data_IF_285382886317
#
_entry.id   IF_285382886317
#
_cell.length_a   1.000
_cell.length_b   1.000
_cell.length_c   1.000
_cell.angle_alpha   90.00
_cell.angle_beta   90.00
_cell.angle_gamma   90.00
#
_symmetry.space_group_name_H-M   'P 1'
#
loop_
_entity.id
_entity.type
_entity.pdbx_description
1 polymer ?
#
# COMPACT_ATOMS: atom_id res chain seq x y z
N UNK A 1 12.89 -21.86 5.79
CA UNK A 1 12.41 -20.95 6.07
C UNK A 1 14.39 -20.42 6.20
N UNK A 2 14.93 -20.01 5.09
CA UNK A 2 16.42 -19.69 4.83
C UNK A 2 16.77 -18.15 5.73
N UNK A 3 16.02 -17.68 6.44
CA UNK A 3 16.19 -16.09 6.59
C UNK A 3 15.42 -16.14 7.76
N UNK A 4 16.36 -15.17 8.88
CA UNK A 4 15.59 -14.19 9.96
C UNK A 4 15.84 -13.05 9.06
N UNK A 5 14.54 -12.49 9.86
CA UNK A 5 14.96 -11.14 9.43
C UNK A 5 15.74 -10.41 10.62
N UNK A 6 16.86 -9.38 10.11
CA UNK A 6 17.68 -8.51 10.81
C UNK A 6 17.29 -7.17 10.65
N UNK A 7 17.57 -6.53 11.91
CA UNK A 7 17.85 -5.06 11.22
C UNK A 7 18.43 -4.22 10.29
N UNK A 8 19.62 -5.37 9.73
CA UNK A 8 20.54 -5.22 8.58
C UNK A 8 19.38 -5.79 7.26
N UNK A 9 18.55 -6.43 7.28
CA UNK A 9 17.96 -7.01 6.27
C UNK A 9 16.08 -6.96 6.72
N UNK A 10 15.61 -5.86 6.52
CA UNK A 10 14.37 -5.75 7.03
C UNK A 10 13.40 -6.16 5.64
N UNK A 11 14.10 -6.61 4.80
CA UNK A 11 13.19 -7.13 3.57
C UNK A 11 13.39 -8.87 3.86
N UNK A 12 13.82 -9.70 4.68
CA UNK A 12 13.95 -10.98 5.02
C UNK A 12 12.59 -11.23 5.23
N UNK A 13 11.66 -10.92 5.75
CA UNK A 13 10.26 -11.15 5.37
C UNK A 13 9.04 -11.34 4.25
N UNK A 14 9.74 -10.57 3.14
CA UNK A 14 9.27 -10.92 2.27
C UNK A 14 9.93 -12.39 1.41
N UNK A 15 8.98 -13.14 1.26
CA UNK A 15 9.23 -14.46 0.02
C UNK A 15 8.91 -14.58 -1.38
N UNK A 16 9.37 -14.52 -2.32
CA UNK A 16 8.74 -14.54 -4.02
C UNK A 16 8.27 -16.05 -4.04
N UNK A 17 8.99 -16.40 -3.56
CA UNK A 17 8.58 -18.38 -3.91
C UNK A 17 8.95 -19.53 -2.58
N UNK A 18 8.31 -20.53 -2.90
CA UNK A 18 8.77 -21.55 -1.74
C UNK A 18 9.80 -22.20 -2.45
N UNK A 19 10.29 -23.30 -1.72
CA UNK A 19 11.64 -24.03 -2.04
C UNK A 19 11.46 -24.95 -2.94
N UNK A 20 10.07 -25.55 -2.86
CA UNK A 20 9.62 -26.57 -3.97
C UNK A 20 9.93 -26.09 -5.40
N UNK A 21 9.57 -24.41 -5.39
CA UNK A 21 9.43 -23.85 -6.87
C UNK A 21 10.96 -23.30 -6.87
N UNK A 22 11.79 -23.14 -6.34
CA UNK A 22 13.08 -22.92 -6.47
C UNK A 22 13.84 -22.65 -7.79
N UNK A 23 13.85 -24.32 -8.56
CA UNK A 23 14.53 -24.09 -9.80
C UNK A 23 13.49 -23.58 -11.00
N UNK A 24 11.86 -23.95 -10.56
CA UNK A 24 11.20 -22.92 -11.84
C UNK A 24 11.51 -21.33 -12.00
N UNK A 25 11.72 -20.63 -10.36
CA UNK A 25 11.91 -19.89 -10.19
C UNK A 25 13.24 -19.33 -11.27
N UNK A 26 14.37 -20.07 -10.79
CA UNK A 26 15.93 -19.78 -11.10
C UNK A 26 15.65 -19.96 -13.20
N UNK A 27 14.88 -21.05 -13.64
CA UNK A 27 14.15 -20.35 -15.08
C UNK A 27 13.76 -19.49 -15.55
N UNK A 28 12.63 -19.22 -14.86
CA UNK A 28 11.86 -17.97 -15.04
C UNK A 28 12.80 -16.65 -15.15
N UNK A 29 13.41 -16.80 -14.16
CA UNK A 29 14.65 -15.16 -13.71
C UNK A 29 15.63 -14.99 -14.54
N UNK A 30 15.57 -16.05 -14.87
CA UNK A 30 16.95 -16.50 -15.83
C UNK A 30 16.30 -15.88 -17.47
N UNK A 31 15.11 -16.67 -17.67
CA UNK A 31 14.17 -15.99 -19.10
C UNK A 31 14.16 -14.55 -19.25
N UNK A 32 13.99 -14.33 -17.89
CA UNK A 32 13.61 -12.42 -18.01
C UNK A 32 14.83 -11.86 -17.38
N UNK A 33 15.72 -12.28 -17.80
CA UNK A 33 16.91 -11.45 -17.89
C UNK A 33 17.25 -10.71 -15.94
N UNK A 34 16.25 -11.32 -14.69
CA UNK A 34 16.37 -10.87 -13.98
C UNK A 34 18.05 -11.28 -13.14
N UNK A 35 18.58 -9.71 -12.67
CA UNK A 35 20.35 -9.90 -12.05
C UNK A 35 19.92 -10.97 -10.65
N UNK A 36 20.43 -11.75 -10.78
CA UNK A 36 21.26 -12.72 -9.41
C UNK A 36 21.79 -12.00 -8.70
N UNK A 37 21.23 -11.70 -7.31
CA UNK A 37 22.43 -11.19 -6.26
C UNK A 37 23.15 -12.01 -5.35
N UNK A 38 22.47 -13.11 -5.11
CA UNK A 38 23.36 -14.44 -4.60
C UNK A 38 22.58 -15.47 -4.86
N UNK A 39 23.38 -16.32 -4.56
CA UNK A 39 22.95 -17.99 -4.75
C UNK A 39 22.68 -18.64 -2.69
N UNK A 40 23.36 -17.98 -2.03
CA UNK A 40 23.05 -18.69 -0.57
C UNK A 40 23.07 -17.15 0.45
N UNK A 41 22.19 -16.99 0.24
CA UNK A 41 20.52 -17.15 0.15
C UNK A 41 20.63 -17.09 -1.49
N UNK A 42 19.11 -17.91 -2.37
CA UNK A 42 19.27 -17.14 -3.81
C UNK A 42 18.42 -16.11 -3.19
N UNK A 43 19.13 -14.99 -3.91
CA UNK A 43 18.34 -13.72 -3.78
C UNK A 43 18.28 -13.22 -5.36
N UNK A 44 17.67 -12.36 -5.81
CA UNK A 44 17.26 -11.79 -7.12
C UNK A 44 17.20 -9.96 -6.98
N UNK A 45 17.71 -9.29 -7.75
CA UNK A 45 17.13 -7.40 -7.92
C UNK A 45 15.23 -8.05 -8.28
N UNK A 46 14.85 -6.93 -7.87
CA UNK A 46 13.65 -7.16 -7.71
C UNK A 46 12.92 -6.59 -9.43
N UNK A 47 11.81 -7.46 -9.90
CA UNK A 47 11.77 -7.42 -11.29
C UNK A 47 10.58 -5.54 -11.31
N UNK A 48 11.03 -4.74 -12.18
CA UNK A 48 10.39 -3.28 -12.46
C UNK A 48 9.61 -3.70 -12.23
N UNK A 49 8.10 -4.42 -12.82
CA UNK A 49 6.36 -4.54 -11.99
C UNK A 49 6.32 -4.72 -10.89
N UNK A 50 6.89 -4.87 -9.86
CA UNK A 50 6.93 -4.53 -8.41
C UNK A 50 6.65 -4.15 -8.24
N UNK A 51 7.65 -2.58 -8.42
CA UNK A 51 7.22 -1.79 -7.64
C UNK A 51 5.61 -1.09 -8.11
N UNK A 52 5.43 -1.74 -9.32
CA UNK A 52 4.21 -1.14 -9.62
C UNK A 52 2.78 -1.74 -9.20
N UNK A 53 2.76 -2.87 -8.75
CA UNK A 53 2.21 -3.69 -7.63
C UNK A 53 1.97 -3.31 -6.12
N UNK A 54 3.14 -3.17 -5.68
CA UNK A 54 3.86 -2.44 -4.49
C UNK A 54 2.91 -1.41 -4.10
N UNK A 55 3.13 -0.45 -5.18
CA UNK A 55 2.55 0.66 -5.57
C UNK A 55 1.28 1.13 -4.99
N UNK A 56 0.72 0.32 -5.95
CA UNK A 56 -1.01 -0.29 -6.14
C UNK A 56 -1.33 -0.76 -4.95
N UNK A 57 -0.72 -2.02 -4.34
CA UNK A 57 -1.37 -2.39 -2.86
C UNK A 57 -0.81 -1.07 -1.87
N UNK A 58 -0.04 -0.58 -1.37
CA UNK A 58 0.16 0.46 -0.97
C UNK A 58 -0.63 1.67 -1.26
N UNK A 59 -1.14 2.20 -1.78
CA UNK A 59 -2.14 3.11 -2.30
C UNK A 59 -3.79 2.45 -1.62
N UNK A 60 -3.87 1.48 -2.21
CA UNK A 60 -5.49 0.90 -1.77
C UNK A 60 -5.29 0.63 -0.48
N UNK A 61 -4.45 -0.06 -0.01
CA UNK A 61 -4.86 -0.34 1.71
C UNK A 61 -5.15 1.21 2.54
N UNK A 62 -3.81 2.03 2.45
CA UNK A 62 -3.91 3.62 2.81
C UNK A 62 -5.10 4.13 3.16
N UNK A 63 -5.97 4.53 1.66
CA UNK A 63 -6.84 4.75 2.16
C UNK A 63 -8.11 4.72 1.98
N UNK A 64 -8.38 3.26 1.62
CA UNK A 64 -9.06 2.39 2.60
C UNK A 64 -9.59 2.36 3.23
N UNK A 65 -8.79 2.11 4.64
CA UNK A 65 -8.55 2.26 5.71
C UNK A 65 -9.08 3.44 6.11
N UNK A 66 -8.54 4.56 5.74
CA UNK A 66 -9.40 5.86 6.25
C UNK A 66 -11.05 5.38 5.84
N UNK A 67 -11.14 5.34 4.99
CA UNK A 67 -12.90 5.23 4.56
C UNK A 67 -13.44 3.90 5.46
N UNK A 68 -12.59 2.70 5.43
CA UNK A 68 -13.22 1.98 6.61
C UNK A 68 -13.16 2.33 8.20
N UNK A 69 -12.66 3.52 8.27
CA UNK A 69 -12.22 3.43 9.96
C UNK A 69 -14.04 4.66 9.74
N UNK A 70 -13.87 5.15 8.83
CA UNK A 70 -14.98 6.19 9.13
C UNK A 70 -16.28 4.82 9.42
N UNK A 71 -17.06 4.05 8.60
CA UNK A 71 -17.73 3.10 8.18
C UNK A 71 -17.59 2.42 9.66
N UNK A 72 -16.50 2.08 10.30
CA UNK A 72 -16.31 1.82 11.54
C UNK A 72 -16.63 2.35 12.64
N UNK A 73 -16.85 3.98 12.70
CA UNK A 73 -17.23 5.15 13.53
C UNK A 73 -15.83 5.10 14.29
N UNK A 74 -14.86 4.81 13.79
CA UNK A 74 -13.62 4.85 14.66
C UNK A 74 -13.64 6.34 14.29
N UNK A 75 -13.50 6.94 13.07
CA UNK A 75 -13.58 8.09 12.12
C UNK A 75 -14.79 9.03 12.35
N UNK A 76 -14.89 10.01 12.59
CA UNK A 76 -16.41 10.83 12.27
C UNK A 76 -16.38 11.11 11.13
N UNK A 77 -17.26 11.68 10.54
CA UNK A 77 -17.56 12.07 9.01
C UNK A 77 -16.31 13.64 8.81
N UNK A 78 -16.66 14.10 9.83
CA UNK A 78 -15.46 15.70 9.12
C UNK A 78 -14.24 15.38 9.40
N UNK A 79 -13.52 14.64 10.34
CA UNK A 79 -12.24 13.83 10.58
C UNK A 79 -11.93 13.57 9.27
N UNK A 80 -12.78 12.15 9.14
CA UNK A 80 -12.19 12.00 7.74
C UNK A 80 -12.04 12.53 6.19
N UNK A 81 -13.51 13.41 6.11
CA UNK A 81 -13.59 14.53 4.97
C UNK A 81 -12.17 15.25 5.57
N UNK A 82 -11.88 16.03 5.99
CA UNK A 82 -10.54 17.12 6.48
C UNK A 82 -9.66 15.90 6.33
N UNK A 83 -9.47 14.55 6.35
CA UNK A 83 -8.12 13.86 6.41
C UNK A 83 -7.72 14.17 4.66
N UNK A 84 -8.60 13.51 3.95
CA UNK A 84 -9.14 13.22 2.38
C UNK A 84 -8.66 14.43 1.54
N UNK A 85 -9.39 15.68 1.64
CA UNK A 85 -9.53 16.90 1.55
C UNK A 85 -7.54 17.29 1.52
N UNK A 86 -6.85 16.54 2.55
CA UNK A 86 -5.74 17.43 2.69
C UNK A 86 -4.72 16.90 1.55
N UNK A 87 -5.16 15.78 0.73
CA UNK A 87 -4.48 15.58 -1.22
C UNK A 87 -4.47 16.75 -2.00
N UNK A 88 -5.21 17.71 -1.24
CA UNK A 88 -5.31 18.77 -2.77
C UNK A 88 -4.75 19.72 -2.05
N UNK A 89 -4.01 20.28 -2.79
CA UNK A 89 -3.07 21.72 -2.57
C UNK A 89 -4.21 23.01 -2.93
N UNK A 90 -4.63 24.18 -2.46
CA UNK A 90 -5.56 25.22 -2.83
C UNK A 90 -4.90 25.96 -3.84
N UNK A 91 -3.72 25.47 -4.26
CA UNK A 91 -3.43 26.56 -5.23
C UNK A 91 -3.41 25.71 -6.55
N UNK A 92 -2.58 24.84 -6.47
CA UNK A 92 -2.10 23.85 -7.45
C UNK A 92 -3.47 23.12 -7.91
N UNK A 93 -4.41 22.35 -6.96
CA UNK A 93 -5.84 21.53 -7.08
C UNK A 93 -7.10 22.39 -7.47
N UNK A 94 -7.02 23.49 -8.11
CA UNK A 94 -8.41 24.53 -7.78
C UNK A 94 -9.49 23.87 -8.61
N UNK A 95 -9.20 23.05 -10.01
CA UNK A 95 -10.64 22.60 -10.50
C UNK A 95 -10.65 21.29 -9.62
N UNK A 96 -10.09 20.69 -8.90
CA UNK A 96 -10.78 19.59 -8.59
C UNK A 96 -11.12 20.22 -6.97
N UNK A 97 -10.74 20.85 -6.44
CA UNK A 97 -11.25 21.25 -4.95
C UNK A 97 -12.78 22.30 -5.94
N UNK A 98 -13.05 22.78 -6.98
CA UNK A 98 -14.25 23.01 -7.82
C UNK A 98 -15.01 22.14 -8.00
N UNK A 99 -14.90 21.08 -8.44
CA UNK A 99 -15.46 19.64 -8.85
C UNK A 99 -15.75 19.11 -7.48
N UNK A 100 -15.05 19.32 -6.30
CA UNK A 100 -15.25 18.38 -4.73
C UNK A 100 -16.46 19.12 -4.90
N UNK A 101 -16.82 20.69 -4.72
CA UNK A 101 -17.60 21.66 -4.00
C UNK A 101 -18.77 21.41 -4.83
N UNK A 102 -18.63 21.06 -5.54
CA UNK A 102 -19.75 21.11 -6.63
C UNK A 102 -20.34 19.94 -6.62
N UNK A 103 -19.79 18.61 -6.36
CA UNK A 103 -20.41 17.02 -6.02
C UNK A 103 -20.97 17.30 -3.93
N UNK A 104 -20.07 18.06 -3.59
CA UNK A 104 -20.57 18.05 -2.19
C UNK A 104 -22.34 18.80 -2.38
N UNK A 105 -22.78 19.62 -3.09
CA UNK A 105 -23.85 20.04 -3.45
C UNK A 105 -24.88 19.35 -3.64
N UNK A 106 -24.57 18.58 -4.41
CA UNK A 106 -25.53 17.58 -5.68
C UNK A 106 -25.68 16.03 -4.11
N UNK A 107 -24.53 15.51 -3.86
CA UNK A 107 -25.05 14.54 -3.39
C UNK A 107 -24.54 14.65 -1.79
N UNK A 108 -25.35 14.06 -1.29
CA UNK A 108 -26.25 14.25 -0.07
C UNK A 108 -25.71 12.90 1.20
N UNK A 109 -25.59 11.74 0.45
CA UNK A 109 -24.85 10.53 1.22
C UNK A 109 -23.48 10.90 1.39
N UNK A 110 -22.97 10.94 3.03
CA UNK A 110 -21.74 11.33 3.45
C UNK A 110 -21.00 9.83 2.65
N UNK A 111 -21.53 8.73 2.40
CA UNK A 111 -20.28 7.62 2.29
C UNK A 111 -20.34 8.13 0.56
N UNK A 112 -21.39 8.22 0.10
CA UNK A 112 -20.63 8.74 -1.29
C UNK A 112 -19.63 9.89 -1.35
N UNK A 113 -20.03 10.61 -0.88
CA UNK A 113 -18.96 11.88 -0.78
C UNK A 113 -17.28 11.37 -0.48
N UNK A 114 -17.17 10.44 1.05
CA UNK A 114 -16.08 9.77 0.83
C UNK A 114 -15.28 9.09 0.37
N UNK A 115 -16.21 8.12 -0.66
CA UNK A 115 -16.03 7.34 -1.92
C UNK A 115 -15.46 7.85 -2.99
N UNK A 116 -16.00 9.33 -3.27
CA UNK A 116 -15.88 10.36 -4.37
C UNK A 116 -14.61 10.73 -4.01
N UNK A 117 -14.14 11.18 -2.69
CA UNK A 117 -12.42 11.66 -2.58
C UNK A 117 -11.76 10.32 -1.95
N UNK A 118 -12.02 9.50 -2.35
CA UNK A 118 -11.40 8.63 -2.37
C UNK A 118 -10.78 8.34 -3.77
N UNK A 119 -11.57 8.23 -4.65
CA UNK A 119 -11.37 7.68 -5.80
C UNK A 119 -10.63 8.65 -6.76
N UNK A 120 -10.83 10.17 -6.38
CA UNK A 120 -9.68 11.38 -6.87
C UNK A 120 -8.56 11.06 -6.53
N UNK A 121 -8.18 10.65 -5.01
CA UNK A 121 -6.76 10.60 -4.17
C UNK A 121 -6.15 9.56 -4.68
N UNK A 122 -7.04 8.41 -5.09
CA UNK A 122 -6.13 7.16 -5.50
C UNK A 122 -5.87 7.60 -7.16
N UNK A 123 -6.10 7.94 -8.05
CA UNK A 123 -6.26 8.42 -9.29
C UNK A 123 -4.60 9.43 -9.34
N UNK A 124 -4.65 10.75 -7.87
CA UNK A 124 -3.84 11.06 -7.80
C UNK A 124 -2.18 10.71 -7.35
N UNK A 125 -2.20 9.68 -6.69
CA UNK A 125 -1.24 9.27 -6.27
C UNK A 125 -0.97 8.19 -6.97
N UNK A 126 -1.56 7.63 -8.19
CA UNK A 126 -1.20 6.71 -8.97
C UNK A 126 -0.73 7.22 -9.78
N UNK A 127 -0.85 8.42 -9.84
CA UNK A 127 -0.26 10.09 -11.14
C UNK A 127 1.58 9.83 -10.63
N UNK A 128 1.33 10.16 -9.46
CA UNK A 128 2.54 10.43 -8.46
C UNK A 128 3.66 9.27 -8.49
N UNK A 129 3.35 8.25 -8.40
CA UNK A 129 3.87 6.94 -8.13
C UNK A 129 4.65 6.49 -9.73
N UNK A 130 3.84 6.88 -10.63
CA UNK A 130 4.23 6.27 -12.35
C UNK A 130 5.05 7.85 -12.81
N UNK A 131 4.82 9.10 -12.08
CA UNK A 131 6.00 10.26 -12.27
C UNK A 131 6.92 9.78 -11.61
N UNK A 132 7.33 8.85 -10.58
CA UNK A 132 8.67 8.75 -9.85
C UNK A 132 9.02 7.52 -10.26
N UNK A 133 8.01 6.68 -10.92
CA UNK A 133 8.77 5.11 -11.86
C UNK A 133 9.38 6.01 -13.41
N UNK A 134 8.72 6.38 -13.55
CA UNK A 134 9.42 7.18 -15.01
C UNK A 134 10.99 7.68 -14.88
N UNK A 135 10.80 9.12 -13.61
CA UNK A 135 12.15 9.49 -13.04
C UNK A 135 12.70 8.50 -12.84
N UNK A 136 12.74 7.37 -12.12
CA UNK A 136 13.93 6.37 -11.89
C UNK A 136 13.80 4.78 -12.41
N UNK A 137 13.44 5.02 -13.63
CA UNK A 137 13.50 4.00 -15.09
C UNK A 137 14.73 3.24 -15.07
N UNK A 138 15.40 4.14 -15.33
CA UNK A 138 16.84 3.67 -15.36
C UNK A 138 17.46 2.50 -14.30
N UNK A 139 17.57 3.04 -12.70
CA UNK A 139 17.58 2.32 -11.65
C UNK A 139 16.49 1.57 -11.22
N UNK A 140 15.73 1.56 -11.80
CA UNK A 140 14.80 0.39 -11.90
C UNK A 140 15.08 -0.94 -12.69
N UNK A 141 14.91 -0.51 -13.41
CA UNK A 141 15.47 -1.15 -14.90
C UNK A 141 16.49 -2.12 -14.99
N UNK A 142 18.10 -1.55 -14.11
CA UNK A 142 19.25 -2.17 -13.55
C UNK A 142 19.07 -2.81 -12.08
N UNK A 143 18.03 -2.29 -11.48
CA UNK A 143 17.44 -3.55 -10.20
C UNK A 143 18.57 -2.41 -8.86
N UNK A 144 18.92 -1.40 -9.16
CA UNK A 144 19.72 -0.43 -8.22
C UNK A 144 18.66 0.55 -7.36
N UNK A 145 17.35 0.53 -7.51
CA UNK A 145 16.20 1.39 -6.94
C UNK A 145 15.42 0.72 -5.64
N UNK A 146 16.39 1.23 -5.02
CA UNK A 146 16.27 0.49 -3.36
C UNK A 146 15.03 1.20 -2.57
N UNK A 147 14.11 1.45 -2.73
CA UNK A 147 12.79 2.46 -2.38
C UNK A 147 11.57 1.59 -2.67
N UNK A 148 10.81 2.24 -2.02
CA UNK A 148 9.62 2.07 -2.78
C UNK A 148 8.85 3.29 -3.64
N UNK A 149 7.65 3.49 -4.50
CA UNK A 149 7.62 4.53 -5.35
C UNK A 149 7.02 5.21 -4.57
N UNK A 150 5.99 4.99 -3.71
CA UNK A 150 5.17 5.77 -2.64
C UNK A 150 5.83 6.45 -1.64
N UNK A 151 7.18 6.22 -1.26
CA UNK A 151 8.18 6.80 -0.27
C UNK A 151 8.57 7.90 -1.01
N UNK A 152 9.01 7.45 -2.96
CA UNK A 152 9.58 8.76 -3.31
C UNK A 152 8.21 9.97 -3.38
N UNK A 153 7.49 9.57 -3.61
CA UNK A 153 6.39 10.74 -3.93
C UNK A 153 6.49 12.03 -3.08
N UNK A 154 6.97 13.02 -3.13
CA UNK A 154 6.63 14.41 -2.72
C UNK A 154 5.57 15.45 -2.94
N UNK A 155 5.90 16.36 -2.20
CA UNK A 155 4.66 17.56 -2.10
C UNK A 155 3.55 17.21 -1.65
N UNK A 156 2.36 17.90 -1.22
CA UNK A 156 1.13 17.37 -0.89
C UNK A 156 0.81 16.20 -0.84
N UNK A 157 0.70 15.64 -1.81
CA UNK A 157 0.66 14.36 -1.31
C UNK A 157 0.81 13.22 -0.77
N UNK A 158 2.88 13.38 -0.58
CA UNK A 158 3.34 12.66 0.48
C UNK A 158 3.45 12.73 2.14
N UNK A 159 2.98 14.36 2.44
CA UNK A 159 2.70 15.14 3.48
C UNK A 159 1.14 14.57 3.67
N UNK A 160 0.16 14.24 3.16
CA UNK A 160 -0.78 14.12 3.60
C UNK A 160 -0.77 11.89 3.47
N UNK A 161 -0.52 11.57 2.94
CA UNK A 161 -0.26 9.88 2.79
C UNK A 161 0.35 9.56 4.49
N UNK A 162 1.69 10.22 4.67
CA UNK A 162 2.42 10.28 5.99
C UNK A 162 1.49 10.74 6.55
N UNK A 163 0.38 11.29 7.00
CA UNK A 163 -0.30 11.74 8.48
C UNK A 163 -1.42 10.81 8.09
N UNK A 164 -1.76 10.50 6.88
CA UNK A 164 -2.56 8.80 6.90
C UNK A 164 -2.18 7.74 8.24
N UNK A 165 -0.76 7.67 7.67
CA UNK A 165 -0.23 6.78 7.99
C UNK A 165 0.06 6.69 9.73
N UNK A 166 0.55 7.66 9.93
CA UNK A 166 0.76 8.20 11.50
C UNK A 166 -0.64 7.71 12.30
N UNK A 167 -1.63 8.69 11.32
CA UNK A 167 -3.26 8.10 12.02
C UNK A 167 -3.54 6.65 12.41
N UNK A 168 -3.47 5.77 11.37
CA UNK A 168 -3.62 4.33 10.93
C UNK A 168 -2.51 3.48 12.54
N UNK A 169 -1.54 3.73 12.22
CA UNK A 169 -0.68 3.29 13.02
C UNK A 169 -1.22 3.74 14.82
N UNK A 170 -1.35 4.91 15.07
CA UNK A 170 -1.85 5.89 16.33
C UNK A 170 -2.80 5.78 16.74
N UNK A 171 -3.79 5.14 15.64
CA UNK A 171 -5.16 5.37 16.56
C UNK A 171 -6.34 3.90 15.84
N UNK A 172 -6.05 4.01 14.19
CA UNK A 172 -6.96 2.96 13.95
C UNK A 172 -6.50 1.39 14.08
N UNK A 173 -5.41 1.27 13.61
CA UNK A 173 -4.89 -0.39 14.22
C UNK A 173 -4.80 -0.58 15.62
N UNK A 174 -4.64 0.17 16.73
CA UNK A 174 -4.82 -0.08 18.09
C UNK A 174 -5.96 0.10 18.77
N UNK A 175 -6.99 -0.06 18.04
CA UNK A 175 -8.56 0.15 18.19
C UNK A 175 -9.12 -1.39 19.05
N UNK A 176 -9.70 -1.66 20.09
CA UNK A 176 -10.34 -2.45 20.83
C UNK A 176 -11.18 -3.72 19.44
N UNK A 177 -11.83 -2.95 19.19
CA UNK A 177 -12.75 -3.55 17.64
C UNK A 177 -11.63 -3.94 16.53
N UNK A 178 -10.76 -3.10 16.45
CA UNK A 178 -9.60 -4.29 15.12
C UNK A 178 -9.22 -5.36 16.10
N UNK A 179 -8.56 -5.33 17.64
CA UNK A 179 -7.87 -5.99 17.63
C UNK A 179 -9.03 -7.44 18.05
N UNK A 180 -10.09 -7.39 18.50
CA UNK A 180 -10.69 -8.41 18.94
C UNK A 180 -11.19 -9.09 17.46
N UNK A 181 -11.45 -8.21 16.14
CA UNK A 181 -11.39 -9.14 14.87
C UNK A 181 -9.70 -9.95 14.49
N UNK A 182 -8.91 -9.44 14.57
CA UNK A 182 -7.24 -9.86 14.50
C UNK A 182 -7.74 -11.47 15.43
N UNK A 183 -7.69 -11.14 16.71
CA UNK A 183 -7.99 -11.91 17.33
C UNK A 183 -8.68 -12.93 17.03
N UNK A 184 -9.81 -13.20 16.85
CA UNK A 184 -10.47 -14.00 16.19
C UNK A 184 -10.68 -14.44 15.09
N UNK A 185 -9.85 -13.69 14.26
CA UNK A 185 -9.52 -14.25 12.37
C UNK A 185 -8.24 -15.34 12.82
N UNK A 186 -7.54 -14.87 13.79
CA UNK A 186 -6.37 -15.57 14.05
C UNK A 186 -6.42 -17.44 14.42
N UNK A 187 -7.10 -17.23 15.55
CA UNK A 187 -8.04 -18.15 15.90
C UNK A 187 -9.00 -19.37 14.84
N UNK A 188 -9.78 -18.43 14.45
CA UNK A 188 -10.54 -19.05 13.27
C UNK A 188 -9.94 -19.82 12.27
N UNK A 189 -8.80 -19.06 11.39
CA UNK A 189 -8.00 -19.20 10.47
C UNK A 189 -6.82 -20.80 11.11
N UNK A 190 -6.62 -20.20 12.28
CA UNK A 190 -5.16 -21.23 12.61
C UNK A 190 -5.92 -22.71 13.17
N UNK A 191 -7.55 -22.78 13.44
CA UNK A 191 -8.19 -23.88 13.72
C UNK A 191 -8.38 -24.41 12.31
N UNK A 192 -8.88 -23.67 11.03
CA UNK A 192 -9.01 -24.39 9.65
C UNK A 192 -7.81 -24.94 9.14
N UNK A 193 -6.65 -23.84 9.70
CA UNK A 193 -5.54 -24.63 8.71
C UNK A 193 -5.23 -26.31 9.65
N UNK A 194 -5.26 -26.38 10.56
CA UNK A 194 -5.06 -27.24 11.66
C UNK A 194 -6.33 -28.76 11.18
N UNK A 195 -7.20 -28.40 10.85
CA UNK A 195 -8.37 -29.20 10.45
C UNK A 195 -7.81 -30.17 9.25
N UNK A 196 -7.63 -28.99 8.06
CA UNK A 196 -7.00 -29.31 6.49
C UNK A 196 -5.84 -30.13 7.13
N UNK A 197 -4.39 -29.86 7.86
CA UNK A 197 -3.29 -30.50 8.00
C UNK A 197 -3.13 -31.67 8.75
N UNK A 198 -4.01 -32.00 9.29
CA UNK A 198 -4.12 -32.88 10.47
C UNK A 198 -5.50 -34.37 10.04
N UNK A 199 -5.55 -33.67 9.16
CA UNK A 199 -6.93 -35.00 7.88
C UNK A 199 -5.62 -35.99 7.64
#
# INVERSE_FOLDING_TARGET
YPFESTKANPKGFKYGFFQSEKDIFRQVAGELGIRQLGDHPLQYVRHPLVYLVEAADDICYQIMDIEDSHKLRILSYDETVAILESFYDKNEDKEDLKIITKTFKTVTDKNERIAFLRAGIINKLINACADVFCQNYEAIMKGDFNSTLIKQVSGTNKEAYDACTALAYGRIYHTNMVTQIQIAGFKILGTILKEYTDA
#
